data_IF_464751037471
#
_entry.id   IF_464751037471
#
_cell.length_a   1.000
_cell.length_b   1.000
_cell.length_c   1.000
_cell.angle_alpha   90.00
_cell.angle_beta   90.00
_cell.angle_gamma   90.00
#
_symmetry.space_group_name_H-M   'P 1'
#
loop_
_entity.id
_entity.type
_entity.pdbx_description
1 polymer ?
#
# COMPACT_ATOMS: atom_id res chain seq x y z
N UNK A 1 -43.78 -40.17 8.10
CA UNK A 1 -42.54 -39.76 8.87
C UNK A 1 -42.08 -38.43 8.32
N UNK A 2 -42.20 -37.70 9.24
CA UNK A 2 -42.83 -35.79 8.92
C UNK A 2 -41.56 -35.62 9.26
N UNK A 3 -40.61 -35.12 8.61
CA UNK A 3 -39.31 -33.89 8.99
C UNK A 3 -39.47 -32.69 9.57
N UNK A 4 -38.90 -32.65 10.50
CA UNK A 4 -39.10 -31.50 11.63
C UNK A 4 -38.51 -30.57 10.78
N UNK A 5 -38.91 -29.38 10.51
CA UNK A 5 -38.47 -27.49 10.87
C UNK A 5 -37.16 -27.10 11.84
N UNK A 6 -36.15 -27.00 11.21
CA UNK A 6 -35.35 -26.32 11.66
C UNK A 6 -35.25 -25.01 11.45
N UNK A 7 -35.92 -24.38 12.21
CA UNK A 7 -35.85 -22.91 12.57
C UNK A 7 -34.64 -22.09 13.28
N UNK A 8 -33.82 -21.75 11.66
CA UNK A 8 -32.55 -21.16 12.15
C UNK A 8 -33.13 -20.17 13.30
N UNK A 9 -32.92 -19.54 14.58
CA UNK A 9 -32.78 -18.15 14.79
C UNK A 9 -31.46 -17.62 14.41
N UNK A 10 -31.22 -16.90 14.26
CA UNK A 10 -29.97 -15.79 13.71
C UNK A 10 -30.35 -14.38 14.24
N UNK A 11 -30.74 -13.81 14.83
CA UNK A 11 -30.48 -12.54 15.49
C UNK A 11 -29.51 -12.07 15.71
N UNK A 12 -28.34 -11.39 14.90
CA UNK A 12 -27.03 -11.33 15.20
C UNK A 12 -27.20 -9.78 15.01
N UNK A 13 -27.23 -8.65 15.98
CA UNK A 13 -27.08 -7.29 16.54
C UNK A 13 -26.43 -6.58 15.54
N UNK A 14 -27.34 -5.99 14.74
CA UNK A 14 -26.77 -4.65 14.23
C UNK A 14 -26.28 -3.34 15.27
N UNK A 15 -25.19 -3.22 15.72
CA UNK A 15 -24.74 -2.20 16.20
C UNK A 15 -23.42 -2.13 16.14
N UNK A 16 -23.08 -0.67 16.12
CA UNK A 16 -21.68 0.16 15.89
C UNK A 16 -20.44 -0.48 14.92
N UNK A 17 -21.06 -0.36 13.85
CA UNK A 17 -19.81 -0.27 12.83
C UNK A 17 -19.07 1.10 12.69
N UNK A 18 -17.94 1.26 13.62
CA UNK A 18 -17.05 2.22 13.42
C UNK A 18 -16.97 2.35 12.12
N UNK A 19 -16.69 3.87 11.22
CA UNK A 19 -16.57 4.35 10.05
C UNK A 19 -14.72 4.52 9.94
N UNK A 20 -14.33 4.26 9.09
CA UNK A 20 -12.94 4.51 8.28
C UNK A 20 -13.10 5.48 7.19
N UNK A 21 -12.24 6.38 7.25
CA UNK A 21 -12.00 7.18 5.70
C UNK A 21 -10.91 7.27 5.77
N UNK A 22 -10.31 7.21 4.35
CA UNK A 22 -9.20 7.29 4.09
C UNK A 22 -8.48 8.31 2.89
N UNK A 23 -8.05 8.80 2.74
CA UNK A 23 -7.05 9.93 2.03
C UNK A 23 -5.93 9.85 1.79
N UNK A 24 -5.54 9.09 0.40
CA UNK A 24 -4.62 8.97 0.00
C UNK A 24 -4.25 9.35 -1.54
N UNK A 25 -3.62 9.37 -2.23
CA UNK A 25 -3.10 9.26 -3.55
C UNK A 25 -2.13 8.34 -4.21
N UNK A 26 -2.20 7.85 -5.40
CA UNK A 26 -1.56 6.59 -6.17
C UNK A 26 -0.72 7.75 -7.21
N UNK A 27 0.49 7.33 -7.20
CA UNK A 27 1.64 8.30 -7.85
C UNK A 27 1.07 8.08 -9.31
N UNK A 28 0.80 8.94 -10.16
CA UNK A 28 0.17 9.21 -11.68
C UNK A 28 -1.68 9.25 -11.83
N UNK A 29 -2.13 8.53 -10.52
CA UNK A 29 -3.77 9.04 -10.39
C UNK A 29 -4.49 9.00 -9.13
N UNK A 30 -5.45 10.30 -9.27
CA UNK A 30 -6.44 10.30 -8.14
C UNK A 30 -7.06 9.37 -7.40
N UNK A 31 -7.56 8.42 -8.73
CA UNK A 31 -8.19 6.68 -8.50
C UNK A 31 -7.94 5.54 -8.66
N UNK A 32 -8.20 4.50 -8.38
CA UNK A 32 -7.86 3.24 -8.55
C UNK A 32 -7.99 2.23 -6.99
N UNK A 33 -8.46 1.03 -7.48
CA UNK A 33 -8.49 0.44 -6.07
C UNK A 33 -7.66 0.06 -5.11
N UNK A 34 -7.50 -0.09 -4.17
CA UNK A 34 -7.11 0.23 -3.61
C UNK A 34 -7.68 -0.84 -1.68
N UNK A 35 -6.70 -1.50 -0.90
CA UNK A 35 -6.74 -2.61 0.01
C UNK A 35 -6.08 -1.48 1.17
N UNK A 36 -7.09 -1.65 2.46
CA UNK A 36 -6.93 -1.11 3.72
C UNK A 36 -6.92 -1.94 4.84
N UNK A 37 -5.51 -3.04 4.96
CA UNK A 37 -5.11 -3.52 6.30
C UNK A 37 -5.31 -3.00 7.56
N UNK A 38 -6.13 -3.44 8.47
CA UNK A 38 -6.06 -3.74 9.71
C UNK A 38 -6.07 -4.87 10.51
N UNK A 39 -4.72 -4.57 11.37
CA UNK A 39 -4.40 -5.35 12.53
C UNK A 39 -4.37 -4.79 13.81
N UNK A 40 -5.09 -5.57 14.63
CA UNK A 40 -5.17 -5.77 16.01
C UNK A 40 -4.94 -6.87 16.41
N UNK A 41 -4.08 -6.99 17.42
CA UNK A 41 -3.53 -8.19 17.67
C UNK A 41 -3.49 -9.31 16.30
N UNK A 42 -3.77 -10.41 17.23
CA UNK A 42 -4.22 -11.76 16.38
C UNK A 42 -5.11 -11.57 15.04
N UNK A 43 -6.05 -10.33 14.94
CA UNK A 43 -6.88 -10.10 14.10
C UNK A 43 -6.23 -9.02 12.86
N UNK A 44 -6.83 -9.52 11.68
CA UNK A 44 -6.20 -8.75 10.46
C UNK A 44 -7.78 -8.75 9.52
N UNK A 45 -7.97 -7.39 9.05
CA UNK A 45 -9.12 -6.99 7.94
C UNK A 45 -8.54 -6.41 6.97
N UNK A 46 -9.01 -7.00 5.64
CA UNK A 46 -8.54 -6.34 4.64
C UNK A 46 -10.18 -5.89 3.99
N UNK A 47 -9.65 -4.50 3.68
CA UNK A 47 -10.89 -3.58 3.17
C UNK A 47 -10.50 -3.41 2.13
N UNK A 48 -11.41 -3.96 0.96
CA UNK A 48 -11.14 -3.56 -0.34
C UNK A 48 -12.10 -2.05 -0.86
N UNK A 49 -11.46 -1.57 -1.47
CA UNK A 49 -12.58 0.05 -1.94
C UNK A 49 -11.54 0.35 -3.17
N UNK A 50 -12.37 1.45 -3.68
CA UNK A 50 -11.50 2.42 -4.66
C UNK A 50 -11.33 3.41 -3.92
N UNK A 51 -9.90 4.41 -4.57
CA UNK A 51 -9.72 5.74 -4.31
C UNK A 51 -10.56 6.88 -5.71
N UNK A 52 -11.74 7.06 -5.13
CA UNK A 52 -12.51 7.97 -5.48
C UNK A 52 -12.00 9.38 -5.74
N UNK A 53 -11.44 9.96 -6.49
CA UNK A 53 -10.95 11.75 -6.08
C UNK A 53 -9.70 11.72 -4.93
N UNK A 54 -9.22 10.96 -4.63
CA UNK A 54 -7.85 10.43 -3.38
C UNK A 54 -8.54 9.75 -1.92
N UNK A 55 -9.79 10.04 -2.31
CA UNK A 55 -10.67 9.30 -1.13
C UNK A 55 -11.44 7.87 -1.29
N UNK A 56 -11.58 7.06 0.23
CA UNK A 56 -11.94 5.89 0.46
C UNK A 56 -12.61 5.61 1.97
N UNK A 57 -13.96 5.19 1.89
CA UNK A 57 -14.55 4.66 3.05
C UNK A 57 -15.33 3.26 3.62
N UNK A 58 -14.61 3.03 4.35
CA UNK A 58 -15.37 1.73 4.98
C UNK A 58 -15.95 1.63 5.96
N UNK A 59 -16.89 0.36 6.81
CA UNK A 59 -17.62 0.39 7.76
C UNK A 59 -16.45 -0.61 8.41
N UNK A 60 -15.73 -1.05 9.53
CA UNK A 60 -14.95 -1.79 10.44
C UNK A 60 -16.39 -2.55 11.01
N UNK A 61 -15.81 -4.02 10.48
CA UNK A 61 -16.85 -5.49 10.72
C UNK A 61 -16.49 -5.38 12.09
N UNK A 62 -15.99 -4.98 13.47
CA UNK A 62 -15.82 -4.75 14.67
C UNK A 62 -14.97 -3.61 15.27
N UNK A 63 -15.18 -3.36 16.52
CA UNK A 63 -15.38 -2.01 17.08
C UNK A 63 -13.83 -2.82 17.24
N UNK A 64 -12.78 -1.63 17.44
CA UNK A 64 -11.46 -1.75 17.72
C UNK A 64 -10.97 -1.47 19.45
N UNK A 65 -11.16 -2.91 19.74
CA UNK A 65 -10.83 -3.01 21.40
C UNK A 65 -9.61 -2.73 22.12
N UNK A 66 -8.50 -3.09 21.06
CA UNK A 66 -6.78 -2.90 20.88
C UNK A 66 -6.05 -1.99 20.01
N UNK A 67 -5.30 -1.36 20.26
CA UNK A 67 -4.05 -0.71 18.96
C UNK A 67 -4.86 -1.24 18.15
N UNK A 68 -4.60 -0.70 16.81
CA UNK A 68 -4.38 -1.44 15.62
C UNK A 68 -3.71 -0.76 14.36
N UNK A 69 -2.90 -1.17 14.14
CA UNK A 69 -2.08 -0.62 12.95
C UNK A 69 -2.82 -0.82 11.69
N UNK A 70 -2.00 0.46 11.05
CA UNK A 70 -3.13 0.33 9.49
C UNK A 70 -1.82 0.42 8.57
N UNK A 71 -2.45 -0.45 7.34
CA UNK A 71 -1.52 0.13 6.01
C UNK A 71 -2.73 0.13 5.01
N UNK A 72 -2.19 1.14 3.96
CA UNK A 72 -3.06 0.92 2.47
C UNK A 72 -2.19 0.45 1.57
N UNK A 73 -2.56 -0.10 0.87
CA UNK A 73 -1.99 -0.96 -0.35
C UNK A 73 -3.01 -0.68 -1.72
N UNK A 74 -2.10 -0.75 -2.61
CA UNK A 74 -2.71 -1.38 -4.62
C UNK A 74 -1.72 -1.53 -5.01
N UNK A 75 -1.94 -2.52 -6.03
CA UNK A 75 -1.46 -3.10 -6.75
C UNK A 75 -0.60 -2.32 -7.59
N UNK A 76 0.38 -2.83 -7.54
CA UNK A 76 1.64 -2.02 -8.51
C UNK A 76 2.32 -1.03 -7.96
N UNK A 77 2.13 -1.00 -6.50
CA UNK A 77 2.59 0.06 -6.02
C UNK A 77 3.30 -0.18 -4.02
N UNK A 78 3.82 0.48 -3.46
CA UNK A 78 4.85 0.62 -2.18
C UNK A 78 3.22 0.52 -1.15
N UNK A 79 3.14 -0.09 -0.16
CA UNK A 79 2.08 -0.11 1.16
C UNK A 79 2.81 0.98 1.62
N UNK A 80 1.57 2.14 2.19
CA UNK A 80 2.00 2.80 2.84
C UNK A 80 1.46 2.86 4.17
N UNK A 81 2.48 2.93 5.23
CA UNK A 81 2.28 2.36 6.78
C UNK A 81 1.85 3.52 7.65
N UNK A 82 0.72 3.44 8.61
CA UNK A 82 0.10 4.90 8.86
C UNK A 82 0.70 4.88 10.53
N UNK A 83 1.19 5.97 10.81
CA UNK A 83 2.36 6.48 12.28
C UNK A 83 1.71 5.77 13.21
N UNK A 84 0.54 6.21 14.00
CA UNK A 84 0.17 5.63 14.73
C UNK A 84 -1.08 5.03 15.02
N UNK A 85 -1.33 3.65 15.68
CA UNK A 85 -2.12 2.88 15.36
C UNK A 85 -3.40 4.04 15.95
N UNK A 86 -4.15 3.19 15.53
CA UNK A 86 -6.19 3.29 15.97
C UNK A 86 -6.51 2.72 17.36
N UNK A 87 -6.98 3.28 18.10
CA UNK A 87 -7.47 3.00 19.38
C UNK A 87 -8.61 4.05 19.62
N UNK A 88 -9.97 3.31 20.06
CA UNK A 88 -10.80 4.22 20.89
C UNK A 88 -12.14 4.18 19.95
N UNK A 89 -13.20 4.63 20.04
CA UNK A 89 -14.34 4.92 19.45
C UNK A 89 -13.90 5.56 18.29
N UNK A 90 -14.70 5.51 16.88
CA UNK A 90 -14.65 5.89 15.28
C UNK A 90 -15.58 7.19 15.61
N UNK A 91 -15.22 8.05 14.30
CA UNK A 91 -14.97 7.85 13.17
C UNK A 91 -13.77 7.95 13.41
N UNK A 92 -12.54 6.84 12.15
CA UNK A 92 -11.21 7.57 12.35
C UNK A 92 -11.14 8.11 10.72
N UNK A 93 -10.41 9.05 10.79
CA UNK A 93 -10.11 9.72 9.27
C UNK A 93 -8.56 9.46 9.23
N UNK A 94 -7.78 9.19 8.43
CA UNK A 94 -6.37 8.94 8.07
C UNK A 94 -6.21 9.44 6.58
N UNK A 95 -5.06 10.20 6.85
CA UNK A 95 -4.18 11.11 5.73
C UNK A 95 -3.03 10.72 5.81
N UNK A 96 -2.89 9.72 4.55
CA UNK A 96 -1.60 9.26 4.30
C UNK A 96 -0.83 9.47 3.35
N UNK A 97 -1.66 11.04 2.79
CA UNK A 97 -1.10 12.31 1.77
C UNK A 97 0.32 13.02 2.47
N UNK A 98 -0.07 13.42 3.93
CA UNK A 98 0.63 13.87 4.72
C UNK A 98 2.57 13.16 5.43
N UNK A 99 3.56 13.26 4.51
CA UNK A 99 4.90 12.59 5.14
C UNK A 99 4.83 12.46 7.05
N UNK A 100 4.28 13.17 7.42
CA UNK A 100 4.67 13.68 9.45
C UNK A 100 3.41 12.43 10.04
N UNK A 101 2.25 12.09 9.34
CA UNK A 101 1.16 10.92 9.47
C UNK A 101 1.73 9.42 9.11
N UNK A 102 2.86 9.52 7.94
CA UNK A 102 3.34 7.93 7.77
C UNK A 102 4.26 7.21 8.79
N UNK A 103 4.43 6.37 9.00
CA UNK A 103 5.44 5.59 9.61
C UNK A 103 7.10 5.83 9.01
N UNK A 104 8.15 5.83 9.78
CA UNK A 104 9.27 6.32 9.48
C UNK A 104 10.05 5.12 8.65
N UNK A 105 9.41 4.30 8.40
CA UNK A 105 9.95 3.33 7.71
C UNK A 105 9.30 2.87 6.75
N UNK A 106 8.23 3.87 6.13
CA UNK A 106 7.52 3.95 5.07
C UNK A 106 8.18 4.66 4.07
N UNK A 107 8.45 4.35 2.87
CA UNK A 107 8.99 4.74 1.18
C UNK A 107 7.52 5.24 0.61
N UNK A 108 7.34 6.38 0.21
CA UNK A 108 6.84 7.19 -0.85
C UNK A 108 7.53 8.14 -1.36
N UNK A 109 6.75 8.64 -2.37
CA UNK A 109 6.64 9.53 -3.39
C UNK A 109 5.89 10.97 -3.22
N UNK A 110 6.76 12.05 -2.80
CA UNK A 110 6.23 12.98 -2.90
C UNK A 110 6.06 13.86 -4.00
N UNK A 111 4.36 14.14 -4.14
CA UNK A 111 4.33 15.39 -5.43
C UNK A 111 3.35 16.80 -5.19
N UNK A 112 4.14 18.02 -5.72
CA UNK A 112 2.71 18.62 -5.37
C UNK A 112 2.80 19.22 -3.51
N UNK A 113 3.77 18.55 -2.69
CA UNK A 113 3.74 18.42 -1.19
C UNK A 113 3.07 17.19 -0.55
N UNK A 114 2.41 16.39 -1.18
CA UNK A 114 1.70 15.29 -1.16
C UNK A 114 2.77 13.79 -1.10
N UNK A 115 2.57 12.97 -0.30
CA UNK A 115 2.85 11.65 -0.23
C UNK A 115 1.79 10.79 -0.97
N UNK A 116 2.38 10.38 -1.93
CA UNK A 116 1.49 9.22 -2.64
C UNK A 116 2.39 7.94 -2.72
N UNK A 117 1.53 6.31 -2.61
CA UNK A 117 1.56 5.50 -3.07
C UNK A 117 2.49 5.44 -4.26
N UNK A 118 4.49 5.06 -4.29
CA UNK A 118 4.93 5.20 -5.26
C UNK A 118 4.51 3.97 -6.11
N UNK A 119 4.84 4.44 -7.38
CA UNK A 119 4.27 3.19 -8.29
C UNK A 119 5.70 2.49 -8.49
N UNK A 120 5.17 1.35 -9.38
CA UNK A 120 6.48 1.05 -10.13
C UNK A 120 5.96 -1.31 -10.67
N UNK A 121 7.13 -1.39 -11.21
CA UNK A 121 6.94 -3.02 -11.83
C UNK A 121 8.51 -3.77 -11.36
N UNK A 122 8.86 -4.44 -11.08
CA UNK A 122 9.94 -5.24 -11.00
C UNK A 122 10.39 -5.85 -12.42
N UNK A 123 11.57 -5.53 -12.62
CA UNK A 123 12.27 -6.13 -13.59
C UNK A 123 12.14 -5.23 -14.87
N UNK A 124 11.31 -4.13 -14.38
CA UNK A 124 11.45 -2.81 -15.77
C UNK A 124 12.67 -1.67 -15.85
N UNK A 125 13.75 -1.75 -16.37
CA UNK A 125 14.24 -0.26 -15.87
C UNK A 125 13.15 0.75 -16.67
N UNK A 126 13.78 1.53 -16.36
CA UNK A 126 13.00 3.14 -16.56
C UNK A 126 12.91 3.10 -17.66
N UNK A 127 11.89 3.70 -18.48
CA UNK A 127 11.37 3.92 -20.06
C UNK A 127 10.32 4.89 -20.46
N UNK A 128 9.95 5.67 -21.27
CA UNK A 128 9.53 7.24 -21.47
C UNK A 128 7.90 6.57 -20.35
N UNK A 129 7.57 5.55 -20.50
CA UNK A 129 6.01 5.33 -19.47
C UNK A 129 6.59 5.21 -17.63
N UNK A 130 7.78 4.49 -17.78
CA UNK A 130 8.57 4.76 -16.29
C UNK A 130 9.32 5.42 -15.62
N UNK A 131 9.64 6.45 -15.71
CA UNK A 131 10.69 7.38 -16.34
C UNK A 131 11.19 7.57 -14.96
N UNK A 132 11.09 7.03 -13.37
CA UNK A 132 11.95 7.50 -12.12
C UNK A 132 11.85 6.44 -11.38
N UNK A 133 13.08 6.06 -11.17
CA UNK A 133 13.63 4.81 -9.84
C UNK A 133 12.89 5.43 -8.97
N UNK A 134 12.18 5.42 -8.10
CA UNK A 134 11.66 5.56 -6.82
C UNK A 134 11.94 4.53 -5.89
N UNK A 135 11.34 4.77 -4.60
CA UNK A 135 11.86 3.49 -3.33
C UNK A 135 11.45 2.19 -3.60
N UNK A 136 10.10 1.94 -4.44
CA UNK A 136 9.44 0.84 -4.96
C UNK A 136 10.94 -0.15 -5.64
N UNK A 137 10.68 0.44 -6.43
CA UNK A 137 11.81 -0.49 -7.78
C UNK A 137 13.05 -0.64 -6.90
N UNK A 138 13.57 0.02 -5.50
CA UNK A 138 14.92 -0.22 -4.51
C UNK A 138 14.12 -1.45 -3.82
N UNK A 139 13.22 -1.23 -3.34
CA UNK A 139 12.03 -2.39 -2.47
C UNK A 139 12.01 -3.81 -3.33
N UNK A 140 11.82 -3.86 -4.42
CA UNK A 140 11.44 -4.45 -5.27
C UNK A 140 12.78 -5.35 -5.26
N UNK A 141 13.97 -4.52 -5.96
CA UNK A 141 15.41 -5.25 -6.16
C UNK A 141 15.42 -5.58 -4.95
N UNK A 142 15.54 -5.58 -3.97
CA UNK A 142 16.19 -5.96 -2.65
C UNK A 142 15.19 -7.63 -2.30
N UNK A 143 14.43 -7.40 -2.73
CA UNK A 143 13.17 -8.60 -2.73
C UNK A 143 13.93 -9.75 -3.78
N UNK A 144 13.90 -9.51 -4.92
CA UNK A 144 14.34 -9.89 -5.91
C UNK A 144 15.55 -10.68 -5.98
N UNK A 145 16.83 -9.40 -4.98
CA UNK A 145 18.46 -10.29 -4.72
C UNK A 145 17.77 -11.03 -3.77
N UNK A 146 17.05 -11.23 -2.86
CA UNK A 146 16.90 -11.94 -1.92
C UNK A 146 16.52 -13.44 -2.37
N UNK A 147 15.36 -13.51 -3.40
CA UNK A 147 14.92 -14.61 -3.91
C UNK A 147 15.46 -15.27 -4.60
N UNK A 148 17.16 -14.36 -5.68
CA UNK A 148 17.67 -14.88 -7.00
C UNK A 148 16.48 -14.78 -8.33
N UNK A 149 15.65 -13.83 -8.15
CA UNK A 149 14.60 -13.17 -9.23
C UNK A 149 15.51 -12.99 -10.50
N UNK A 150 15.44 -13.79 -11.59
CA UNK A 150 15.91 -13.19 -12.98
C UNK A 150 15.55 -12.07 -13.39
N UNK A 151 14.56 -11.97 -13.14
CA UNK A 151 14.01 -10.53 -13.55
C UNK A 151 14.68 -9.17 -13.13
N UNK A 152 16.01 -9.34 -11.96
CA UNK A 152 16.19 -8.18 -11.66
C UNK A 152 17.78 -8.31 -12.25
N UNK A 153 18.07 -9.36 -12.98
CA UNK A 153 19.45 -9.59 -13.57
C UNK A 153 19.55 -8.15 -15.06
N UNK A 154 19.70 -7.10 -14.68
CA UNK A 154 19.53 -6.17 -15.76
C UNK A 154 20.55 -6.07 -16.25
N UNK A 155 21.75 -6.22 -15.70
CA UNK A 155 23.05 -6.75 -16.90
C UNK A 155 23.38 -7.96 -17.61
N UNK A 156 22.25 -8.54 -17.16
CA UNK A 156 21.93 -10.29 -18.29
C UNK A 156 23.09 -11.14 -17.97
N UNK A 157 23.88 -11.14 -17.02
CA UNK A 157 25.35 -11.65 -17.21
C UNK A 157 24.76 -13.10 -15.53
N UNK A 158 23.33 -13.42 -15.51
CA UNK A 158 22.85 -14.85 -15.26
C UNK A 158 22.91 -14.49 -13.57
N UNK A 159 23.65 -13.71 -12.68
CA UNK A 159 23.94 -13.54 -11.55
C UNK A 159 22.90 -11.91 -11.27
N UNK A 160 22.40 -11.86 -9.81
CA UNK A 160 21.74 -10.78 -9.29
C UNK A 160 22.84 -10.00 -8.44
N UNK A 161 23.60 -8.98 -8.50
CA UNK A 161 24.15 -8.83 -7.80
C UNK A 161 24.74 -7.55 -7.87
N UNK A 162 25.35 -6.58 -6.81
CA UNK A 162 25.43 -5.23 -6.65
C UNK A 162 25.64 -4.41 -7.85
N UNK A 163 26.10 -4.88 -8.76
CA UNK A 163 26.22 -4.45 -10.33
C UNK A 163 24.79 -3.83 -10.76
N UNK A 164 23.97 -4.68 -10.75
CA UNK A 164 22.06 -4.63 -11.12
C UNK A 164 22.04 -2.97 -10.04
N UNK A 165 21.81 -3.68 -8.85
CA UNK A 165 21.70 -2.45 -7.74
C UNK A 165 22.44 -1.52 -8.35
N UNK A 166 23.45 -0.85 -8.95
CA UNK A 166 24.59 -0.38 -9.24
C UNK A 166 24.13 0.74 -10.92
N UNK A 167 23.40 -0.13 -11.55
CA UNK A 167 22.94 -0.15 -12.93
C UNK A 167 21.45 0.37 -11.88
N UNK A 168 20.40 0.09 -11.57
CA UNK A 168 19.43 0.62 -10.87
C UNK A 168 19.28 2.01 -10.89
N UNK A 169 20.51 2.16 -9.34
CA UNK A 169 20.70 3.44 -9.44
C UNK A 169 20.91 4.48 -9.99
N UNK A 170 21.65 3.78 -10.82
CA UNK A 170 23.00 4.73 -12.14
C UNK A 170 21.34 5.42 -13.45
N UNK A 171 20.80 4.38 -13.54
CA UNK A 171 19.44 5.11 -14.06
C UNK A 171 18.16 6.17 -13.42
N UNK A 172 18.50 5.89 -12.25
CA UNK A 172 17.80 7.38 -11.18
C UNK A 172 18.29 8.50 -11.63
N UNK A 173 19.70 8.63 -11.57
CA UNK A 173 20.50 10.44 -11.58
C UNK A 173 20.04 10.70 -13.31
N UNK A 174 20.26 9.79 -14.32
CA UNK A 174 20.26 9.93 -15.76
C UNK A 174 18.87 10.72 -15.92
N UNK A 175 17.57 10.11 -15.62
CA UNK A 175 16.41 11.18 -15.66
C UNK A 175 15.58 12.05 -14.91
N UNK A 176 17.03 12.63 -14.09
CA UNK A 176 16.80 13.56 -13.05
C UNK A 176 17.34 14.76 -14.14
N UNK A 177 18.47 14.23 -14.88
CA UNK A 177 19.47 15.28 -15.38
C UNK A 177 18.91 15.89 -16.87
N UNK A 178 17.64 14.89 -17.31
CA UNK A 178 16.78 15.44 -18.76
C UNK A 178 15.81 15.89 -18.67
N UNK A 179 15.33 16.19 -17.00
CA UNK A 179 14.28 16.91 -16.68
C UNK A 179 14.18 18.46 -16.29
N UNK A 180 15.29 19.12 -16.31
CA UNK A 180 16.33 20.10 -16.33
C UNK A 180 16.64 21.12 -17.43
#
# INVERSE_FOLDING_TARGET
MSGRKVWWVGLLTIGWAQTLRVQAALEGSPNGPIEVVVKAGSKAWLLSGQLEGGTAEWKLPAPLHEPAEVWIRSPGYLPLRYRQPLKGPGPFLLDFTRPENLHPHTSYVEKSGKACLAAGELGSLPDEAHPVINAYDVELFLEAWKQQDKQADFDQDGAITEKDYQLLLKNQNQLLSTQL
#
